data_IF_560510552898
#
_entry.id   IF_560510552898
#
_cell.length_a   1.000
_cell.length_b   1.000
_cell.length_c   1.000
_cell.angle_alpha   90.00
_cell.angle_beta   90.00
_cell.angle_gamma   90.00
#
_symmetry.space_group_name_H-M   'P 1'
#
loop_
_entity.id
_entity.type
_entity.pdbx_description
1 polymer ?
#
# COMPACT_ATOMS: atom_id res chain seq x y z
N UNK A 1 19.18 15.54 -3.05
CA UNK A 1 18.31 16.62 -1.77
C UNK A 1 17.36 15.98 -1.06
N UNK A 2 17.00 15.12 -0.45
CA UNK A 2 16.34 14.58 0.13
C UNK A 2 14.67 14.57 0.18
N UNK A 3 13.46 14.16 -0.36
CA UNK A 3 12.00 14.68 -0.66
C UNK A 3 12.31 15.59 0.87
N UNK A 4 12.25 14.35 1.91
CA UNK A 4 11.62 15.18 3.22
C UNK A 4 12.33 16.61 3.14
N UNK A 5 13.91 17.03 3.60
CA UNK A 5 13.81 18.31 3.33
C UNK A 5 12.90 19.39 2.52
N UNK A 6 13.10 18.90 1.01
CA UNK A 6 12.54 19.76 0.37
C UNK A 6 11.03 19.56 1.07
N UNK A 7 10.60 19.12 1.28
CA UNK A 7 9.20 18.91 2.29
C UNK A 7 8.98 19.98 3.66
N UNK A 8 10.21 19.42 4.82
CA UNK A 8 10.09 20.68 5.43
C UNK A 8 10.52 22.32 4.65
N UNK A 9 11.50 22.10 3.65
CA UNK A 9 11.83 23.54 3.60
C UNK A 9 10.07 24.57 2.63
N UNK A 10 9.39 23.52 2.31
CA UNK A 10 8.59 24.04 1.75
C UNK A 10 6.85 24.55 3.04
N UNK A 11 7.02 23.82 3.85
CA UNK A 11 6.16 24.00 4.39
C UNK A 11 6.54 25.38 5.18
N UNK A 12 5.24 25.93 5.76
CA UNK A 12 5.41 27.06 6.76
C UNK A 12 5.61 26.22 8.57
N UNK A 13 6.21 27.08 9.52
CA UNK A 13 6.59 26.62 10.78
C UNK A 13 5.26 26.35 11.04
N UNK A 14 4.95 25.27 11.93
CA UNK A 14 3.56 24.46 12.19
C UNK A 14 2.66 23.90 11.07
N UNK A 15 3.07 23.57 9.75
CA UNK A 15 2.75 23.10 9.20
C UNK A 15 2.49 21.48 9.05
N UNK A 16 1.54 21.00 8.53
CA UNK A 16 1.56 19.80 8.46
C UNK A 16 1.86 18.94 6.87
N UNK A 17 2.48 17.76 7.21
CA UNK A 17 2.64 16.75 6.12
C UNK A 17 1.90 15.34 6.58
N UNK A 18 0.93 14.71 5.24
CA UNK A 18 0.96 13.52 5.61
C UNK A 18 1.78 12.81 5.18
N UNK A 19 2.03 11.86 5.72
CA UNK A 19 2.24 10.32 5.01
C UNK A 19 1.87 9.20 4.61
N UNK A 20 1.40 8.87 3.61
CA UNK A 20 0.02 7.82 3.31
C UNK A 20 0.93 6.68 2.42
N UNK A 21 1.01 5.69 2.52
CA UNK A 21 1.43 4.51 2.09
C UNK A 21 0.64 3.18 2.03
N UNK A 22 0.72 2.31 1.39
CA UNK A 22 0.82 0.73 1.51
C UNK A 22 1.93 0.26 2.49
N UNK A 23 1.09 -0.34 3.90
CA UNK A 23 1.71 -1.01 5.13
C UNK A 23 3.37 -2.28 4.54
N UNK A 24 4.23 -2.21 4.99
CA UNK A 24 5.19 -3.29 4.68
C UNK A 24 4.63 -4.36 5.19
N UNK A 25 3.88 -5.48 3.89
CA UNK A 25 3.30 -6.21 4.76
C UNK A 25 2.68 -6.58 3.12
N UNK A 26 2.67 -8.01 2.67
CA UNK A 26 2.44 -8.74 1.49
C UNK A 26 0.70 -8.64 1.75
N UNK A 27 0.13 -7.85 0.73
CA UNK A 27 -1.09 -7.94 0.22
C UNK A 27 -1.88 -9.04 0.18
N UNK A 28 -2.63 -9.66 1.05
CA UNK A 28 -3.50 -10.86 0.83
C UNK A 28 -4.53 -10.74 -0.72
N UNK A 29 -4.76 -12.07 -1.22
CA UNK A 29 -5.69 -12.21 -2.43
C UNK A 29 -6.54 -12.69 -2.35
N UNK A 30 -8.09 -12.64 -2.52
CA UNK A 30 -9.47 -12.93 -2.34
C UNK A 30 -10.44 -13.29 -3.32
N UNK A 31 -11.02 -14.17 -3.72
CA UNK A 31 -11.67 -13.88 -4.84
C UNK A 31 -13.52 -14.38 -3.72
N UNK A 32 -14.14 -13.36 -4.82
CA UNK A 32 -15.09 -13.50 -3.47
C UNK A 32 -16.21 -14.54 -4.95
N UNK A 33 -17.52 -15.17 -4.52
CA UNK A 33 -18.51 -15.40 -5.49
C UNK A 33 -19.56 -15.65 -4.44
N UNK A 34 -20.50 -15.37 -4.91
CA UNK A 34 -21.58 -15.04 -4.02
C UNK A 34 -21.64 -14.19 -2.67
N UNK A 35 -21.71 -15.07 -1.44
CA UNK A 35 -21.78 -14.71 -0.12
C UNK A 35 -20.23 -15.25 0.51
N UNK A 36 -20.04 -16.03 -0.77
CA UNK A 36 -18.37 -16.89 -0.11
C UNK A 36 -17.24 -15.97 -0.23
N UNK A 37 -16.16 -15.72 0.72
CA UNK A 37 -14.99 -15.07 0.09
C UNK A 37 -14.00 -16.34 0.41
N UNK A 38 -12.84 -16.26 -0.49
CA UNK A 38 -12.11 -17.77 -0.28
C UNK A 38 -10.65 -16.77 -0.99
N UNK A 39 -10.06 -17.03 0.18
CA UNK A 39 -8.62 -16.46 0.79
C UNK A 39 -7.36 -17.69 -0.99
N UNK A 40 -7.21 -16.89 -1.37
CA UNK A 40 -5.78 -17.24 -1.86
C UNK A 40 -4.26 -17.35 -1.95
N UNK A 41 -4.19 -16.23 -0.73
CA UNK A 41 -2.69 -15.86 -0.81
C UNK A 41 -2.56 -14.86 -0.93
N UNK A 42 -0.77 -14.53 -0.93
CA UNK A 42 -0.56 -13.38 -0.95
C UNK A 42 0.67 -12.71 -2.44
N UNK A 43 0.23 -11.33 -2.67
CA UNK A 43 1.22 -10.64 -3.46
C UNK A 43 2.53 -10.97 -3.13
N UNK A 44 3.66 -11.16 -3.99
CA UNK A 44 4.77 -10.76 -3.42
C UNK A 44 5.08 -9.25 -3.80
N UNK A 45 5.48 -8.87 -2.51
CA UNK A 45 5.96 -7.18 -2.56
C UNK A 45 7.03 -6.95 -1.69
N UNK A 46 8.21 -7.92 -1.86
CA UNK A 46 9.36 -8.50 -1.32
C UNK A 46 9.89 -6.73 -1.87
N UNK A 47 9.97 -6.00 -2.97
CA UNK A 47 10.60 -4.90 -3.50
C UNK A 47 9.73 -3.81 -2.36
N UNK A 48 8.58 -3.92 -2.76
CA UNK A 48 7.36 -2.35 -2.12
C UNK A 48 7.75 -2.54 -0.55
N UNK A 49 8.06 -3.42 -0.05
CA UNK A 49 8.27 -3.60 1.42
C UNK A 49 9.46 -3.17 1.96
N UNK A 50 10.82 -3.43 0.91
CA UNK A 50 11.84 -2.51 1.13
C UNK A 50 11.86 -1.54 1.34
N UNK A 51 11.07 -0.82 -0.18
CA UNK A 51 11.18 0.58 -0.40
C UNK A 51 10.52 1.18 1.35
N UNK A 52 9.39 0.53 1.58
CA UNK A 52 8.86 1.13 2.73
C UNK A 52 9.52 1.09 3.69
N UNK A 53 10.45 0.49 4.47
CA UNK A 53 11.53 0.46 5.46
C UNK A 53 12.91 1.36 4.94
N UNK A 54 12.73 1.25 3.60
CA UNK A 54 13.72 2.63 3.68
C UNK A 54 13.25 4.25 3.71
N UNK A 55 12.08 4.36 3.26
CA UNK A 55 11.41 5.63 3.86
C UNK A 55 10.87 5.95 5.39
N UNK A 56 10.45 4.88 5.97
CA UNK A 56 10.29 5.11 7.08
C UNK A 56 11.52 5.53 8.37
N UNK A 57 12.86 4.65 7.47
CA UNK A 57 14.21 4.96 8.26
C UNK A 57 14.60 6.29 7.81
N UNK A 58 14.57 6.81 6.91
CA UNK A 58 14.34 8.21 6.51
C UNK A 58 13.46 9.25 7.24
N UNK A 59 12.25 9.17 7.51
CA UNK A 59 11.34 9.74 8.22
C UNK A 59 11.49 10.04 9.90
N UNK A 60 11.83 8.68 9.94
CA UNK A 60 12.99 8.52 11.84
C UNK A 60 13.96 9.46 11.67
N UNK A 61 14.62 9.27 10.84
CA UNK A 61 15.83 10.58 10.57
C UNK A 61 15.76 11.67 10.71
N UNK A 62 14.34 12.13 10.23
CA UNK A 62 14.16 13.99 10.41
C UNK A 62 13.14 14.28 11.27
N UNK A 63 12.39 13.20 12.04
CA UNK A 63 11.95 13.42 13.48
C UNK A 63 13.08 13.60 14.42
N UNK A 64 14.35 12.57 14.77
CA UNK A 64 14.88 12.82 15.37
C UNK A 64 16.29 13.80 14.99
N UNK A 65 16.02 14.43 13.91
CA UNK A 65 17.33 15.60 13.62
C UNK A 65 16.07 16.85 14.11
N UNK A 66 15.33 17.11 14.29
CA UNK A 66 14.06 18.02 14.89
C UNK A 66 13.23 18.59 14.00
N UNK A 67 13.39 17.81 12.57
CA UNK A 67 12.58 18.92 11.46
C UNK A 67 10.95 18.76 11.70
N UNK A 68 10.59 17.39 12.37
CA UNK A 68 8.73 17.28 12.55
C UNK A 68 8.71 16.75 13.64
N UNK A 69 7.53 16.36 14.04
CA UNK A 69 7.09 16.21 15.12
C UNK A 69 5.84 14.92 14.77
N UNK A 70 5.98 13.75 14.95
CA UNK A 70 4.99 12.69 14.83
C UNK A 70 3.57 12.98 15.82
N UNK A 71 2.84 13.84 15.19
CA UNK A 71 1.40 13.86 16.11
C UNK A 71 0.15 12.37 16.06
N UNK A 72 0.57 12.02 14.88
CA UNK A 72 -0.40 10.98 15.23
C UNK A 72 0.12 9.50 13.86
N UNK A 73 -0.13 8.81 14.01
CA UNK A 73 -0.39 7.50 13.17
C UNK A 73 -1.39 6.54 12.76
N UNK A 74 -1.88 6.10 12.12
CA UNK A 74 -2.74 5.20 11.80
C UNK A 74 -3.05 4.18 11.08
N UNK A 75 -3.56 3.12 10.89
CA UNK A 75 -3.50 1.74 9.59
C UNK A 75 -5.34 1.70 9.39
N UNK A 76 -5.46 1.60 8.38
CA UNK A 76 -6.63 1.30 7.74
C UNK A 76 -6.71 0.49 6.40
N UNK A 77 -7.74 -0.79 6.22
CA UNK A 77 -7.78 -1.28 5.39
C UNK A 77 -8.02 -0.64 4.41
N UNK A 78 -7.69 -0.65 2.83
CA UNK A 78 -8.14 -0.30 1.48
C UNK A 78 -8.36 -1.75 0.76
N UNK A 79 -10.03 -1.82 0.23
CA UNK A 79 -10.03 -2.73 -0.74
C UNK A 79 -10.47 -2.43 -1.81
N UNK A 80 -9.34 -2.80 -2.95
CA UNK A 80 -9.55 -2.93 -4.45
C UNK A 80 -10.38 -4.13 -4.75
N UNK A 81 -11.62 -3.78 -6.00
CA UNK A 81 -12.30 -4.66 -6.22
C UNK A 81 -12.01 -4.83 -7.99
N UNK A 82 -12.00 -6.37 -8.05
CA UNK A 82 -11.89 -6.26 -9.90
C UNK A 82 -13.02 -7.37 -10.12
N UNK A 83 -13.95 -6.66 -11.10
CA UNK A 83 -15.08 -7.99 -11.68
C UNK A 83 -14.43 -9.20 -12.46
N UNK A 84 -13.31 -9.71 -13.33
CA UNK A 84 -12.67 -10.57 -13.59
C UNK A 84 -11.51 -10.90 -13.08
N UNK A 85 -10.98 -12.36 -13.47
CA UNK A 85 -9.80 -12.27 -12.97
C UNK A 85 -8.71 -11.30 -14.75
N UNK A 86 -9.23 -11.25 -15.25
CA UNK A 86 -8.37 -10.46 -16.18
C UNK A 86 -8.48 -8.92 -16.34
N UNK A 87 -9.00 -8.43 -15.69
CA UNK A 87 -9.25 -7.00 -15.00
C UNK A 87 -8.61 -6.95 -14.00
N UNK A 88 -8.30 -8.06 -13.09
CA UNK A 88 -7.33 -7.40 -12.00
C UNK A 88 -5.84 -7.76 -12.66
N UNK A 89 -5.48 -9.02 -13.35
CA UNK A 89 -3.68 -9.07 -14.08
C UNK A 89 -3.64 -7.73 -15.05
N UNK A 90 -4.64 -7.41 -16.25
CA UNK A 90 -4.71 -6.28 -16.53
C UNK A 90 -4.10 -4.80 -15.78
N UNK A 91 -4.88 -4.44 -14.44
CA UNK A 91 -4.52 -3.82 -13.83
C UNK A 91 -3.03 -3.70 -13.42
N UNK A 92 -2.99 -4.89 -12.22
CA UNK A 92 -1.41 -5.85 -12.06
C UNK A 92 -0.12 -4.87 -13.26
N UNK A 93 -0.48 -5.47 -14.15
CA UNK A 93 0.65 -4.99 -15.18
C UNK A 93 1.03 -3.87 -15.58
N UNK A 94 -0.23 -2.77 -15.91
CA UNK A 94 -0.23 -1.53 -16.11
C UNK A 94 0.16 -0.89 -14.62
N UNK A 95 -0.32 -1.04 -13.19
CA UNK A 95 -0.13 0.04 -12.84
C UNK A 95 0.57 -0.49 -11.32
N UNK A 96 1.16 -1.59 -10.91
CA UNK A 96 1.86 -2.03 -9.97
C UNK A 96 2.89 -2.56 -10.03
N UNK A 97 4.14 -2.00 -10.58
CA UNK A 97 5.28 -2.40 -10.98
C UNK A 97 6.36 -3.01 -10.32
N UNK A 98 6.12 -3.34 -8.44
CA UNK A 98 6.77 -3.56 -7.86
C UNK A 98 6.29 -4.87 -6.79
N UNK A 99 5.34 -5.65 -7.18
CA UNK A 99 3.93 -6.68 -6.70
C UNK A 99 4.14 -7.87 -7.98
N UNK A 100 4.52 -8.81 -7.76
CA UNK A 100 4.47 -10.24 -8.47
C UNK A 100 3.53 -11.13 -8.33
N UNK A 101 2.55 -11.38 -9.01
CA UNK A 101 1.63 -12.43 -8.53
C UNK A 101 2.46 -13.90 -8.47
N UNK A 102 2.29 -14.26 -7.39
CA UNK A 102 2.46 -15.75 -7.88
C UNK A 102 1.80 -16.83 -8.77
N UNK A 103 2.32 -17.62 -9.61
CA UNK A 103 1.07 -17.95 -10.86
C UNK A 103 0.28 -19.28 -10.11
N UNK A 104 0.55 -19.85 -9.04
CA UNK A 104 -0.84 -20.49 -8.61
C UNK A 104 -2.00 -19.91 -8.08
N UNK A 105 -1.41 -18.51 -7.50
CA UNK A 105 -3.02 -17.67 -7.53
C UNK A 105 -3.38 -17.06 -8.79
N UNK A 106 -3.30 -16.93 -9.78
CA UNK A 106 -3.89 -16.88 -11.01
C UNK A 106 -4.63 -18.05 -11.24
N UNK A 107 -4.12 -19.30 -11.28
CA UNK A 107 -4.22 -20.51 -11.89
C UNK A 107 -6.20 -20.57 -10.84
N UNK A 108 -5.95 -20.69 -9.22
CA UNK A 108 -6.66 -20.87 -8.78
C UNK A 108 -7.81 -19.69 -8.41
N UNK A 109 -7.70 -18.64 -8.55
CA UNK A 109 -8.27 -17.69 -9.43
C UNK A 109 -9.23 -17.62 -10.26
N UNK A 110 -8.67 -18.50 -11.50
CA UNK A 110 -9.42 -18.56 -12.60
C UNK A 110 -9.99 -19.59 -12.84
N UNK A 111 -9.75 -20.59 -11.65
CA UNK A 111 -10.56 -22.43 -10.95
C UNK A 111 -11.86 -21.87 -10.46
N UNK A 112 -12.09 -20.64 -9.58
CA UNK A 112 -12.89 -20.12 -8.77
C UNK A 112 -14.17 -18.71 -9.29
N UNK A 113 -13.24 -18.44 -10.05
CA UNK A 113 -14.06 -17.36 -11.09
C UNK A 113 -14.02 -17.65 -12.30
N UNK A 114 -14.15 -18.58 -13.03
CA UNK A 114 -13.63 -18.76 -14.61
C UNK A 114 -14.50 -17.37 -15.41
N UNK A 115 -14.60 -17.34 -16.69
CA UNK A 115 -15.26 -15.96 -17.45
C UNK A 115 -16.92 -16.42 -17.52
N UNK A 116 -17.57 -15.35 -17.34
CA UNK A 116 -19.00 -15.79 -17.31
C UNK A 116 -19.48 -15.66 -15.78
N UNK A 117 -18.57 -16.29 -14.88
CA UNK A 117 -19.09 -15.93 -13.27
C UNK A 117 -19.49 -15.02 -12.83
N UNK A 118 -20.48 -14.68 -12.17
CA UNK A 118 -20.51 -13.40 -10.83
C UNK A 118 -19.52 -13.35 -9.81
N UNK A 119 -18.93 -12.59 -9.81
CA UNK A 119 -18.10 -12.38 -8.70
C UNK A 119 -16.88 -11.49 -8.82
N UNK A 120 -16.08 -11.62 -7.91
CA UNK A 120 -14.88 -10.57 -8.11
C UNK A 120 -13.56 -10.78 -7.34
N UNK A 121 -12.24 -10.47 -7.95
CA UNK A 121 -11.63 -10.76 -6.88
C UNK A 121 -10.92 -9.22 -5.72
N UNK A 122 -10.45 -9.82 -4.89
CA UNK A 122 -10.50 -8.32 -3.94
C UNK A 122 -9.01 -8.58 -3.08
N UNK A 123 -8.55 -7.71 -3.17
CA UNK A 123 -7.43 -7.33 -2.31
C UNK A 123 -7.28 -6.15 -1.88
N UNK A 124 -7.16 -6.53 -0.27
CA UNK A 124 -7.40 -6.13 1.34
C UNK A 124 -6.14 -5.72 1.29
N UNK A 125 -5.60 -4.20 0.98
CA UNK A 125 -4.41 -3.33 1.44
C UNK A 125 -4.55 -2.63 2.60
N UNK A 126 -3.55 -2.89 3.59
CA UNK A 126 -3.16 -2.33 4.56
C UNK A 126 -2.49 -1.32 4.25
N UNK A 127 -3.01 -0.06 5.22
CA UNK A 127 -2.43 1.19 4.18
C UNK A 127 -2.05 1.82 6.07
N UNK A 128 -1.03 2.62 5.65
CA UNK A 128 -0.50 3.15 7.07
C UNK A 128 -0.45 5.08 6.52
N UNK A 129 -0.61 5.26 7.51
CA UNK A 129 -1.20 6.99 7.61
C UNK A 129 -0.26 7.86 8.90
N UNK A 130 0.77 8.92 8.86
CA UNK A 130 0.44 9.53 9.84
C UNK A 130 0.46 11.33 9.64
N UNK A 131 0.29 11.73 10.31
CA UNK A 131 0.42 13.13 10.29
C UNK A 131 1.75 13.79 11.20
N UNK A 132 2.59 14.63 10.38
CA UNK A 132 3.69 15.12 10.96
C UNK A 132 3.35 16.45 10.68
N UNK A 133 3.91 17.40 11.79
CA UNK A 133 4.20 18.68 11.87
C UNK A 133 5.97 19.17 11.92
N UNK A 134 5.66 20.29 10.94
CA UNK A 134 6.99 20.98 10.91
C UNK A 134 7.14 21.54 12.20
N UNK A 135 8.56 21.40 12.87
CA UNK A 135 8.92 22.22 13.79
C UNK A 135 9.25 23.97 13.59
N UNK A 136 9.42 24.56 14.79
CA UNK A 136 9.87 25.65 14.72
C UNK A 136 11.71 25.41 14.38
N UNK A 137 12.46 26.38 13.14
CA UNK A 137 13.63 26.36 13.29
C UNK A 137 14.68 27.03 14.50
N UNK A 138 15.18 26.22 14.87
CA UNK A 138 15.94 26.23 16.11
C UNK A 138 17.08 27.06 16.21
#
# INVERSE_FOLDING_TARGET
>A
MNALNCMHTALRTGGQLLDLHPDAIHAPVEVCVGDAIVPLGHLDETRHIQDVHIARAARQAAIDAGWFVLERETRFTFVTHFDTVESWLTYMAEHVQKAVIPAELVARARALLPPGMAGEVRIPCQIYAARLRRTEDV
#
